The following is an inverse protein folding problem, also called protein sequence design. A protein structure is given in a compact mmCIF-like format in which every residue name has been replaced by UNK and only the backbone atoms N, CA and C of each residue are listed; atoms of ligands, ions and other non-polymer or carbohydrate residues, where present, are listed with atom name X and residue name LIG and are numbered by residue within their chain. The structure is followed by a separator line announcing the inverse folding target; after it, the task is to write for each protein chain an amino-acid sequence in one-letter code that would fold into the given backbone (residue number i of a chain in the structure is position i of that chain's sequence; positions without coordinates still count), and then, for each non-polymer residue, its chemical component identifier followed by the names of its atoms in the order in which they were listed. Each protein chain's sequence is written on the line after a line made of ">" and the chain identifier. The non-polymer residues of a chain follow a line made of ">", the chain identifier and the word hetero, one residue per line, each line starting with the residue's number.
data_IF_210639832784
#
_entry.id   IF_210639832784
#
_cell.length_a   1.000
_cell.length_b   1.000
_cell.length_c   1.000
_cell.angle_alpha   90.00
_cell.angle_beta   90.00
_cell.angle_gamma   90.00
#
_symmetry.space_group_name_H-M   'P 1'
#
loop_
_entity.id
_entity.type
_entity.pdbx_description
1 polymer ?
#
# COMPACT_ATOMS: atom_id res chain seq x y z
N UNK A 1 -46.13 7.20 27.62
CA UNK A 1 -44.71 6.43 27.88
C UNK A 1 -44.46 5.83 27.24
N UNK A 2 -45.44 4.39 26.52
CA UNK A 2 -44.86 3.83 25.11
C UNK A 2 -44.32 4.57 24.15
N UNK A 3 -44.77 5.57 23.46
CA UNK A 3 -44.79 5.95 22.16
C UNK A 3 -43.29 7.49 22.68
N UNK A 4 -43.40 7.60 23.82
CA UNK A 4 -42.03 7.92 23.94
C UNK A 4 -40.74 7.66 23.81
N UNK A 5 -40.74 5.99 24.48
CA UNK A 5 -39.99 5.07 24.35
C UNK A 5 -39.10 4.58 23.16
N UNK A 6 -40.54 4.16 22.71
CA UNK A 6 -40.42 3.65 20.94
C UNK A 6 -39.31 4.56 20.55
N UNK A 7 -39.61 6.30 20.43
CA UNK A 7 -39.12 7.34 19.67
C UNK A 7 -37.59 7.28 20.21
N UNK A 8 -37.33 7.06 21.46
CA UNK A 8 -36.21 7.49 21.94
C UNK A 8 -35.02 5.56 21.67
N UNK A 9 -35.90 5.17 20.93
CA UNK A 9 -35.34 3.83 20.87
C UNK A 9 -34.94 3.98 19.14
N UNK A 10 -36.07 4.54 18.52
CA UNK A 10 -35.70 5.00 17.23
C UNK A 10 -34.60 5.95 16.90
N UNK A 11 -34.58 6.83 18.03
CA UNK A 11 -33.21 7.75 17.79
C UNK A 11 -31.55 7.02 18.07
N UNK A 12 -31.74 6.19 19.43
CA UNK A 12 -30.73 5.43 19.62
C UNK A 12 -30.33 4.88 18.83
N UNK A 13 -31.14 4.34 17.45
CA UNK A 13 -30.85 3.12 16.49
C UNK A 13 -30.30 4.53 15.12
N UNK A 14 -31.14 5.43 14.61
CA UNK A 14 -30.63 6.37 13.58
C UNK A 14 -28.97 7.14 14.43
N UNK A 15 -28.40 6.66 15.76
CA UNK A 15 -27.00 7.24 16.29
C UNK A 15 -25.92 6.11 15.68
N UNK A 16 -26.06 5.04 15.25
CA UNK A 16 -25.17 4.60 14.77
C UNK A 16 -24.57 5.11 13.49
N UNK A 17 -23.45 5.45 13.73
CA UNK A 17 -22.71 6.01 12.56
C UNK A 17 -21.78 4.42 12.38
N UNK A 18 -21.88 3.47 11.69
CA UNK A 18 -21.64 2.46 10.93
C UNK A 18 -20.20 2.88 10.61
N UNK A 19 -19.24 2.63 11.21
CA UNK A 19 -17.70 2.85 11.38
C UNK A 19 -17.48 1.51 10.21
N UNK A 20 -16.90 1.23 9.06
CA UNK A 20 -16.16 0.20 8.39
C UNK A 20 -15.16 -0.41 9.89
N UNK A 21 -15.03 -1.70 9.65
CA UNK A 21 -14.02 -2.42 10.62
C UNK A 21 -12.97 -2.59 9.25
N UNK A 22 -11.72 -2.88 10.24
CA UNK A 22 -10.73 -3.50 9.22
C UNK A 22 -10.76 -4.53 8.10
N UNK A 23 -11.54 -5.45 8.83
CA UNK A 23 -11.79 -6.48 7.81
C UNK A 23 -12.21 -6.19 6.48
N UNK A 24 -13.97 -4.98 6.59
CA UNK A 24 -14.65 -4.41 5.75
C UNK A 24 -13.91 -4.14 4.50
N UNK A 25 -12.88 -3.13 4.65
CA UNK A 25 -12.02 -2.09 4.42
C UNK A 25 -10.85 -3.12 3.66
N UNK A 26 -10.28 -4.09 4.25
CA UNK A 26 -9.40 -4.97 3.38
C UNK A 26 -10.26 -5.89 2.72
N UNK A 27 -11.39 -6.40 2.81
CA UNK A 27 -12.54 -7.21 1.67
C UNK A 27 -12.64 -6.44 0.58
N UNK A 28 -12.94 -5.03 0.57
CA UNK A 28 -13.61 -4.08 -0.47
C UNK A 28 -12.21 -3.34 -0.97
N UNK A 29 -10.74 -3.67 -0.61
CA UNK A 29 -9.78 -3.92 -1.73
C UNK A 29 -9.60 -5.03 -2.50
N UNK A 30 -9.77 -6.29 -1.82
CA UNK A 30 -9.76 -7.71 -2.15
C UNK A 30 -10.55 -8.17 -3.42
N UNK A 31 -12.22 -7.86 -2.50
CA UNK A 31 -12.95 -8.64 -3.43
C UNK A 31 -14.26 -7.60 -4.16
N UNK A 32 -13.92 -6.17 -3.55
CA UNK A 32 -15.10 -5.25 -4.33
C UNK A 32 -14.54 -4.18 -5.17
N UNK A 33 -13.03 -4.61 -5.61
CA UNK A 33 -11.94 -3.39 -6.52
C UNK A 33 -11.18 -3.96 -6.81
N UNK A 34 -10.44 -3.73 -8.54
CA UNK A 34 -9.75 -4.27 -9.01
C UNK A 34 -8.56 -2.88 -9.15
N UNK A 35 -7.88 -2.39 -7.88
CA UNK A 35 -7.04 -1.04 -7.84
C UNK A 35 -5.83 -1.85 -7.84
N UNK A 36 -5.34 -3.27 -7.30
CA UNK A 36 -3.95 -3.85 -6.89
C UNK A 36 -3.40 -4.70 -8.64
N UNK A 37 -2.00 -4.26 -8.71
CA UNK A 37 -1.58 -4.82 -9.61
C UNK A 37 -1.71 -6.45 -9.50
N UNK A 38 -1.05 -7.38 -10.38
CA UNK A 38 -1.31 -8.60 -10.38
C UNK A 38 0.06 -9.33 -9.59
N UNK A 39 1.47 -8.06 -8.98
CA UNK A 39 2.20 -8.47 -8.49
C UNK A 39 1.99 -7.63 -6.79
N UNK A 40 1.28 -6.58 -6.72
CA UNK A 40 0.68 -6.37 -5.79
C UNK A 40 -0.45 -7.06 -4.48
N UNK A 41 0.02 -6.71 -3.19
CA UNK A 41 -1.07 -6.98 -2.22
C UNK A 41 -1.40 -6.25 -1.34
N UNK A 42 -1.96 -6.17 -0.15
CA UNK A 42 -2.19 -5.24 0.59
C UNK A 42 -1.61 -5.91 2.48
N UNK A 43 -1.10 -4.83 3.27
CA UNK A 43 -1.38 -5.18 4.54
C UNK A 43 -2.43 -5.74 5.05
N UNK A 44 -2.45 -6.80 6.12
CA UNK A 44 -3.96 -7.10 6.32
C UNK A 44 -4.18 -6.10 7.49
N UNK A 45 -3.41 -5.52 7.98
CA UNK A 45 -3.91 -4.79 9.09
C UNK A 45 -3.95 -3.06 8.91
N UNK A 46 -5.17 -2.81 8.10
CA UNK A 46 -4.82 -0.96 8.00
C UNK A 46 -4.53 0.00 9.03
N UNK A 47 -3.87 0.68 8.71
CA UNK A 47 -3.84 1.85 9.94
C UNK A 47 -5.31 2.74 9.91
N UNK A 48 -5.66 3.03 11.15
CA UNK A 48 -6.97 3.92 11.60
C UNK A 48 -6.35 5.26 11.56
N UNK A 49 -6.57 6.42 10.85
CA UNK A 49 -5.56 7.60 10.95
C UNK A 49 -6.79 8.63 10.90
N UNK A 50 -6.52 9.57 12.14
CA UNK A 50 -7.57 10.95 12.54
C UNK A 50 -6.81 11.85 11.27
N UNK A 51 -7.58 12.98 10.42
CA UNK A 51 -7.15 14.00 10.06
C UNK A 51 -8.13 14.97 9.84
N UNK A 52 -8.22 15.68 10.30
CA UNK A 52 -9.28 16.73 10.93
C UNK A 52 -10.19 16.09 11.53
N UNK A 53 -11.89 16.72 11.38
CA UNK A 53 -13.04 15.57 12.00
C UNK A 53 -13.33 14.27 11.43
N UNK A 54 -12.75 14.51 10.41
CA UNK A 54 -12.37 12.97 10.04
C UNK A 54 -11.89 11.83 10.05
N UNK A 55 -12.51 10.62 10.20
CA UNK A 55 -11.25 9.36 10.40
C UNK A 55 -11.11 8.36 9.08
N UNK A 56 -10.18 7.83 8.84
CA UNK A 56 -9.69 7.05 7.70
C UNK A 56 -9.03 5.84 8.41
N UNK A 57 -9.47 4.78 7.35
CA UNK A 57 -8.34 3.86 6.99
C UNK A 57 -7.25 3.83 5.97
N UNK A 58 -6.67 3.73 6.18
CA UNK A 58 -5.17 3.54 5.46
C UNK A 58 -4.65 2.16 5.36
N UNK A 59 -4.62 1.55 3.83
CA UNK A 59 -4.29 0.50 3.62
C UNK A 59 -2.58 0.76 2.77
N UNK A 60 -1.89 0.01 3.28
CA UNK A 60 -0.35 -0.34 2.61
C UNK A 60 -0.20 -1.23 1.64
N UNK A 61 -0.24 -0.88 0.40
CA UNK A 61 0.40 -1.17 -1.08
C UNK A 61 1.68 -2.27 -0.78
N UNK A 62 1.43 -3.46 -0.74
CA UNK A 62 3.02 -4.60 -0.50
C UNK A 62 3.29 -4.97 -1.83
N UNK A 63 4.41 -4.98 -2.48
CA UNK A 63 5.38 -5.84 -3.46
C UNK A 63 6.52 -6.43 -3.00
N UNK A 64 6.62 -7.33 -3.22
CA UNK A 64 7.84 -8.47 -2.57
C UNK A 64 8.14 -7.91 -1.11
N UNK A 65 6.93 -7.86 -0.41
CA UNK A 65 7.53 -7.64 1.08
C UNK A 65 7.96 -6.14 1.55
N UNK A 66 8.10 -5.14 0.00
CA UNK A 66 8.50 -3.76 0.76
C UNK A 66 6.65 -2.51 0.15
N UNK A 67 6.59 -1.89 0.89
CA UNK A 67 5.45 -1.12 0.96
C UNK A 67 5.86 -0.06 -0.68
N UNK A 68 5.20 -0.21 -1.38
CA UNK A 68 5.39 0.37 -2.87
C UNK A 68 4.13 1.42 -2.74
N UNK A 69 3.32 1.71 -2.15
CA UNK A 69 1.87 2.98 -2.11
C UNK A 69 1.24 2.88 -0.89
N UNK A 70 0.10 3.59 -0.86
CA UNK A 70 -0.80 3.42 0.20
C UNK A 70 -2.15 3.99 -0.26
N UNK A 71 -3.35 3.70 0.24
CA UNK A 71 -4.56 4.00 -0.73
C UNK A 71 -5.32 4.17 0.82
N UNK A 72 -6.59 5.17 0.68
CA UNK A 72 -7.17 5.29 2.01
C UNK A 72 -8.59 5.73 1.59
N UNK A 73 -9.35 5.33 2.86
CA UNK A 73 -10.91 5.24 2.78
C UNK A 73 -11.39 5.94 4.03
N UNK A 74 -12.70 6.39 3.42
CA UNK A 74 -13.18 6.97 4.51
C UNK A 74 -13.79 6.34 5.41
N UNK A 75 -13.90 6.06 6.98
CA UNK A 75 -14.05 5.56 8.06
C UNK A 75 -15.40 4.89 7.70
N UNK A 76 -16.58 5.49 7.63
CA UNK A 76 -18.16 5.45 7.70
C UNK A 76 -18.25 5.15 6.20
N UNK A 77 -17.44 4.85 5.19
CA UNK A 77 -17.87 4.93 3.64
C UNK A 77 -16.80 3.95 2.89
N UNK A 78 -17.16 2.77 2.12
CA UNK A 78 -16.16 2.32 1.04
C UNK A 78 -16.42 3.31 -0.30
N UNK A 79 -15.06 4.26 0.20
CA UNK A 79 -15.18 5.35 -0.75
C UNK A 79 -13.37 5.44 -0.60
N UNK A 80 -13.00 5.71 -1.78
CA UNK A 80 -11.55 5.73 -1.62
C UNK A 80 -11.24 7.39 -1.85
N UNK A 81 -10.43 8.15 -0.88
CA UNK A 81 -10.19 8.91 -1.10
C UNK A 81 -9.36 9.46 -2.30
N UNK A 82 -10.08 11.05 -2.98
CA UNK A 82 -9.72 11.14 -3.96
C UNK A 82 -9.16 12.38 -3.78
N UNK A 83 -9.12 13.04 -2.86
CA UNK A 83 -8.04 14.38 -2.22
C UNK A 83 -6.57 14.24 -1.89
N UNK A 84 -5.73 15.03 -3.17
CA UNK A 84 -4.21 14.92 -3.01
C UNK A 84 -3.84 15.35 -1.54
N UNK A 85 -4.11 16.26 -1.15
CA UNK A 85 -3.73 16.74 0.17
C UNK A 85 -3.71 16.14 1.25
N UNK A 86 -5.07 15.38 1.62
CA UNK A 86 -5.58 14.71 2.78
C UNK A 86 -4.70 13.28 2.23
N UNK A 87 -4.66 12.59 1.05
CA UNK A 87 -3.43 11.76 0.62
C UNK A 87 -2.38 11.56 1.06
N UNK A 88 -1.96 12.83 1.04
CA UNK A 88 -0.72 13.30 1.26
C UNK A 88 -0.29 12.79 2.55
N UNK A 89 -1.11 13.79 3.60
CA UNK A 89 -1.10 13.58 4.76
C UNK A 89 -1.50 12.37 5.68
N UNK A 90 -1.96 11.30 4.93
CA UNK A 90 -2.23 9.79 5.73
C UNK A 90 -1.45 9.25 5.07
N UNK A 91 -0.85 9.37 4.11
CA UNK A 91 0.01 8.35 3.51
C UNK A 91 1.46 8.67 4.16
N UNK A 92 1.95 9.99 4.21
CA UNK A 92 2.88 10.33 5.82
C UNK A 92 2.77 9.48 6.85
N UNK A 93 1.42 9.73 7.43
CA UNK A 93 1.43 9.59 9.14
C UNK A 93 1.67 7.81 8.81
N UNK A 94 1.04 7.28 7.75
CA UNK A 94 0.74 5.79 7.93
C UNK A 94 2.67 5.35 7.10
N UNK A 95 3.10 5.95 6.32
CA UNK A 95 4.28 5.55 6.30
C UNK A 95 5.53 5.64 7.70
N UNK A 96 5.15 6.89 8.53
CA UNK A 96 6.03 7.09 9.73
C UNK A 96 5.59 5.64 10.97
N UNK A 97 4.38 5.94 10.57
CA UNK A 97 3.81 4.13 11.47
C UNK A 97 4.48 3.17 11.33
N UNK A 98 4.47 2.79 10.07
CA UNK A 98 4.99 1.64 9.92
C UNK A 98 6.51 1.10 9.74
N UNK A 99 6.92 2.63 9.64
CA UNK A 99 8.31 2.45 9.88
C UNK A 99 8.89 2.72 11.17
N UNK A 100 8.36 3.13 11.71
CA UNK A 100 8.77 3.53 13.01
C UNK A 100 8.25 2.15 14.31
N UNK A 101 7.11 1.42 14.08
CA UNK A 101 6.40 0.43 14.40
C UNK A 101 7.56 -0.68 13.86
N UNK A 102 7.98 -1.50 13.10
CA UNK A 102 8.96 -2.26 12.42
C UNK A 102 10.99 -1.95 12.60
N UNK A 103 10.61 -0.74 12.49
CA UNK A 103 12.10 -0.30 13.58
C UNK A 103 12.35 -0.49 15.09
N UNK A 104 11.11 -0.27 15.83
CA UNK A 104 11.23 -0.68 17.29
C UNK A 104 11.32 -2.30 17.76
N UNK A 105 10.47 -2.97 16.72
CA UNK A 105 10.53 -4.13 16.82
C UNK A 105 11.51 -5.32 16.42
N UNK A 106 12.46 -4.42 15.67
CA UNK A 106 13.51 -5.17 15.25
C UNK A 106 14.99 -4.41 15.64
N UNK A 107 14.79 -3.63 16.49
CA UNK A 107 15.94 -3.31 16.85
C UNK A 107 16.10 -2.68 18.06
N UNK A 108 17.52 -2.49 19.00
CA UNK A 108 17.26 -1.78 20.20
C UNK A 108 16.57 -0.04 20.15
N UNK A 109 15.08 -0.38 20.12
CA UNK A 109 15.00 1.49 20.24
C UNK A 109 15.39 1.93 21.63
N UNK A 110 15.73 3.26 21.31
CA UNK A 110 16.44 3.60 22.43
C UNK A 110 15.14 4.73 23.53
N UNK A 111 13.75 4.90 23.01
CA UNK A 111 13.20 5.64 23.71
C UNK A 111 12.42 4.65 24.56
N UNK A 112 13.05 4.22 25.92
CA UNK A 112 12.79 3.22 26.42
C UNK A 112 12.27 3.61 27.92
N UNK A 113 11.63 3.08 28.89
CA UNK A 113 11.53 3.40 30.71
C UNK A 113 12.94 3.20 30.75
N UNK A 114 13.52 1.89 30.49
CA UNK A 114 14.82 1.28 30.99
C UNK A 114 16.09 2.50 31.17
N UNK A 115 15.94 2.92 29.26
CA UNK A 115 16.69 4.14 29.44
C UNK A 115 16.55 5.54 30.39
N UNK A 116 15.50 5.98 29.84
CA UNK A 116 14.58 6.71 31.05
C UNK A 116 15.19 6.60 32.71
N UNK A 117 14.99 5.46 32.96
CA UNK A 117 15.64 5.34 34.40
C UNK A 117 16.96 5.21 34.75
N UNK A 118 17.87 5.11 34.01
CA UNK A 118 19.37 5.17 33.70
C UNK A 118 19.39 7.35 34.35
N UNK A 119 18.97 8.40 33.50
CA UNK A 119 19.35 9.46 33.58
C UNK A 119 18.32 10.09 35.00
N UNK A 120 17.16 9.14 35.44
CA UNK A 120 16.69 9.66 36.66
C UNK A 120 17.63 8.85 38.03
N UNK A 121 18.36 7.77 37.49
CA UNK A 121 19.52 7.52 38.45
C UNK A 121 20.64 8.39 38.73
N UNK A 122 20.79 8.69 37.20
CA UNK A 122 22.36 9.75 37.06
C UNK A 122 22.30 11.00 37.58
N UNK A 123 21.01 11.58 37.47
CA UNK A 123 20.63 12.84 38.29
C UNK A 123 20.49 13.03 39.65
N UNK A 124 20.13 11.62 40.28
CA UNK A 124 20.39 11.66 41.81
C UNK A 124 21.63 11.48 42.13
N UNK A 125 22.75 10.85 41.54
CA UNK A 125 24.02 10.47 42.06
C UNK A 125 24.71 11.70 41.78
N UNK A 126 24.51 12.67 40.96
CA UNK A 126 25.55 13.34 40.10
C UNK A 126 24.77 15.12 40.93
N UNK A 127 23.73 14.91 41.52
CA UNK A 127 23.29 15.65 42.80
C UNK A 127 23.68 15.64 44.38
N UNK A 128 24.14 14.47 44.79
CA UNK A 128 24.25 14.55 46.29
C UNK A 128 25.73 13.63 46.04
N UNK A 129 25.84 11.95 45.40
CA UNK A 129 26.34 11.29 46.07
C UNK A 129 28.31 11.71 45.85
N UNK A 130 28.51 12.08 44.54
CA UNK A 130 29.46 12.54 43.73
C UNK A 130 29.95 13.64 44.01
N UNK A 131 29.15 14.73 44.49
CA UNK A 131 29.57 16.21 45.05
C UNK A 131 30.02 15.87 46.61
N UNK A 132 29.52 14.95 47.24
CA UNK A 132 29.66 14.49 48.80
C UNK A 132 31.26 14.08 48.69
N UNK A 133 31.18 13.04 47.93
CA UNK A 133 32.67 12.25 47.56
C UNK A 133 34.36 13.27 47.33
N UNK A 134 33.56 14.18 46.00
CA UNK A 134 34.57 15.47 46.17
C UNK A 134 34.96 16.43 47.31
N UNK A 135 34.00 16.46 47.96
CA UNK A 135 33.77 17.71 49.13
C UNK A 135 34.41 17.09 50.09
N UNK A 136 34.69 15.60 50.48
CA UNK A 136 36.10 15.12 51.41
C UNK A 136 37.11 15.31 50.85
N UNK A 137 37.57 15.24 49.27
CA UNK A 137 38.82 15.66 48.63
C UNK A 137 39.00 16.82 49.35
N UNK A 138 38.50 18.05 49.00
CA UNK A 138 38.15 19.20 49.16
C UNK A 138 38.81 19.88 51.04
N UNK A 139 38.05 18.88 51.56
CA UNK A 139 38.10 19.30 53.41
C UNK A 139 39.57 18.76 53.51
N UNK A 140 39.68 17.49 53.08
CA UNK A 140 40.91 17.01 53.74
C UNK A 140 42.03 16.97 52.66
N UNK A 141 42.28 18.06 52.40
CA UNK A 141 43.26 18.40 51.76
C UNK A 141 43.70 20.36 52.23
N UNK A 142 45.07 20.70 52.25
CA UNK A 142 45.39 21.78 52.32
C UNK A 142 45.70 22.71 51.18
N UNK A 143 45.70 21.96 49.70
CA UNK A 143 46.28 22.16 48.45
C UNK A 143 45.00 23.17 47.63
N UNK A 144 45.64 24.48 47.40
CA UNK A 144 44.54 25.24 46.76
C UNK A 144 44.16 24.86 45.21
N UNK A 145 45.06 24.30 44.85
CA UNK A 145 44.94 23.94 43.46
C UNK A 145 43.59 22.85 43.49
N UNK A 146 43.92 21.37 43.94
CA UNK A 146 43.02 20.63 43.81
C UNK A 146 41.49 21.11 44.53
N UNK A 147 41.99 22.31 45.55
CA UNK A 147 40.60 22.72 45.89
C UNK A 147 39.99 23.46 44.79
N UNK A 148 40.08 24.15 44.10
CA UNK A 148 39.95 24.96 42.89
C UNK A 148 39.28 24.16 41.80
N UNK A 149 40.14 22.61 41.66
CA UNK A 149 39.64 21.57 40.50
C UNK A 149 38.18 21.31 41.22
N UNK A 150 38.25 20.69 42.50
CA UNK A 150 37.19 20.15 43.19
C UNK A 150 36.02 21.06 42.72
N UNK A 151 36.15 22.04 42.77
CA UNK A 151 34.74 23.20 43.04
C UNK A 151 34.38 23.20 41.65
N UNK A 152 35.31 23.09 40.41
CA UNK A 152 35.18 23.43 39.42
C UNK A 152 34.27 22.11 38.74
N UNK A 153 35.05 21.11 39.04
CA UNK A 153 33.58 19.83 39.19
C UNK A 153 32.45 19.54 40.16
N UNK A 154 32.46 20.15 41.16
CA UNK A 154 31.08 20.28 41.61
C UNK A 154 30.12 20.87 40.81
N UNK A 155 30.52 22.22 40.50
CA UNK A 155 30.26 22.75 39.36
C UNK A 155 29.25 22.41 38.23
N UNK A 156 30.49 21.62 37.68
CA UNK A 156 29.52 20.47 36.18
C UNK A 156 28.77 19.88 36.65
N UNK A 157 29.03 19.22 38.24
CA UNK A 157 27.86 18.27 38.23
C UNK A 157 26.30 18.98 38.29
N UNK A 158 26.60 20.08 39.27
CA UNK A 158 25.18 20.44 38.97
C UNK A 158 24.48 20.97 37.58
N UNK A 159 25.39 21.57 37.01
CA UNK A 159 24.72 21.29 35.41
C UNK A 159 24.29 19.85 34.18
N UNK A 160 25.52 19.37 35.05
CA UNK A 160 25.26 17.46 34.10
C UNK A 160 24.14 17.02 35.05
N UNK A 161 23.40 17.43 36.47
CA UNK A 161 22.61 17.01 37.16
C UNK A 161 20.78 17.71 36.01
N UNK A 162 21.02 18.81 36.54
CA UNK A 162 20.36 19.35 35.62
C UNK A 162 19.92 18.72 34.19
N UNK A 163 20.67 18.86 33.37
CA UNK A 163 21.04 18.44 31.96
C UNK A 163 20.40 16.70 31.94
N UNK A 164 20.59 16.10 32.95
CA UNK A 164 20.20 14.48 33.32
C UNK A 164 18.83 14.49 33.31
N UNK A 165 18.27 15.66 34.16
CA UNK A 165 16.80 15.93 34.67
C UNK A 165 15.73 16.32 33.18
N UNK A 166 16.81 16.82 32.23
CA UNK A 166 15.90 17.13 31.06
C UNK A 166 16.03 16.46 30.37
N UNK A 167 16.47 15.55 30.21
CA UNK A 167 16.82 14.04 29.25
C UNK A 167 16.09 13.03 29.66
N UNK A 168 15.69 13.25 31.65
CA UNK A 168 14.60 12.23 31.80
C UNK A 168 13.14 12.60 31.30
N UNK A 169 12.73 13.67 31.41
CA UNK A 169 11.72 14.53 31.00
C UNK A 169 11.30 14.27 29.57
N UNK A 170 12.42 14.28 28.54
CA UNK A 170 12.10 14.77 27.40
C UNK A 170 11.82 13.23 26.94
N UNK A 171 12.59 11.82 27.67
CA UNK A 171 12.25 10.55 27.19
C UNK A 171 11.12 10.07 27.63
N UNK A 172 10.58 10.52 28.57
CA UNK A 172 8.98 10.83 29.19
C UNK A 172 8.15 11.31 28.02
N UNK A 173 8.23 12.36 28.03
CA UNK A 173 7.63 13.05 26.59
C UNK A 173 7.40 12.27 25.45
N UNK A 174 8.57 12.07 25.11
CA UNK A 174 8.42 11.56 23.67
C UNK A 174 7.96 9.98 23.68
N UNK A 175 8.40 9.26 24.69
CA UNK A 175 7.81 7.37 25.43
C UNK A 175 6.04 7.78 24.98
N UNK A 176 5.45 8.77 26.04
CA UNK A 176 4.25 9.13 26.13
C UNK A 176 3.33 9.34 24.79
N UNK A 177 4.15 10.40 23.85
CA UNK A 177 3.76 10.59 22.56
C UNK A 177 4.17 9.81 21.86
N UNK A 178 4.92 8.78 21.64
CA UNK A 178 5.07 8.38 20.68
C UNK A 178 3.84 7.29 20.73
N UNK A 179 3.70 6.66 21.98
CA UNK A 179 2.81 5.51 22.66
C UNK A 179 1.34 5.86 21.76
N UNK A 180 0.95 7.65 22.14
CA UNK A 180 -0.76 7.92 21.55
C UNK A 180 -0.68 7.77 20.10
N UNK A 181 0.44 8.40 19.45
CA UNK A 181 0.45 8.13 18.13
C UNK A 181 0.31 6.68 17.30
N UNK A 182 1.13 5.91 18.16
CA UNK A 182 0.84 4.83 17.78
C UNK A 182 -0.65 4.12 18.11
N UNK A 183 -1.35 4.70 19.17
CA UNK A 183 -2.65 3.78 19.26
C UNK A 183 -3.65 4.87 18.75
N UNK A 184 -3.46 6.03 18.35
CA UNK A 184 -4.55 6.65 18.03
C UNK A 184 -3.87 7.87 16.80
N UNK A 185 -3.52 7.56 15.84
CA UNK A 185 -2.83 8.66 15.02
C UNK A 185 -2.95 9.35 14.28
N UNK A 186 -2.84 10.69 14.13
CA UNK A 186 -3.11 12.05 13.79
C UNK A 186 -2.20 12.48 12.70
N UNK A 187 -2.72 12.84 11.95
CA UNK A 187 -1.86 13.42 10.76
C UNK A 187 -1.33 14.89 11.32
N UNK A 188 -1.57 15.74 12.05
CA UNK A 188 -1.04 16.79 12.95
C UNK A 188 0.38 16.38 13.54
N UNK A 189 0.17 15.21 14.05
CA UNK A 189 1.36 14.64 15.52
C UNK A 189 2.49 13.81 14.72
N UNK A 190 2.44 13.19 13.03
CA UNK A 190 3.05 13.31 12.26
C UNK A 190 4.95 13.70 12.49
N UNK A 191 4.93 15.43 12.14
CA UNK A 191 5.81 16.25 12.44
C UNK A 191 6.20 16.51 14.19
N UNK A 192 5.26 16.63 14.59
CA UNK A 192 5.49 16.91 16.45
C UNK A 192 5.99 15.47 16.59
N UNK A 193 6.11 14.40 16.20
CA UNK A 193 6.80 12.87 16.67
C UNK A 193 8.35 13.28 16.33
N UNK A 194 8.87 13.61 15.62
CA UNK A 194 10.06 14.11 14.87
C UNK A 194 10.71 15.14 15.57
N UNK A 195 9.98 16.05 15.66
CA UNK A 195 10.51 17.24 16.81
C UNK A 195 10.78 16.75 18.63
N UNK A 196 9.87 15.30 18.76
CA UNK A 196 10.16 15.16 20.11
C UNK A 196 11.36 13.98 20.17
N UNK A 197 11.84 13.18 18.75
CA UNK A 197 12.78 12.77 19.06
C UNK A 197 14.22 13.56 19.06
N UNK A 198 13.85 14.63 17.80
CA UNK A 198 15.05 15.41 18.09
C UNK A 198 15.36 16.36 18.94
N UNK A 199 14.90 17.02 19.86
CA UNK A 199 14.86 17.22 21.38
C UNK A 199 15.67 16.35 22.00
N UNK A 200 15.26 14.96 22.05
CA UNK A 200 15.85 14.14 22.68
C UNK A 200 17.74 13.73 22.34
N UNK A 201 17.65 13.80 21.00
CA UNK A 201 18.71 13.74 20.57
C UNK A 201 19.75 14.81 20.49
N UNK A 202 19.41 16.24 20.79
CA UNK A 202 20.25 17.32 21.03
C UNK A 202 20.69 17.31 22.16
N UNK A 203 19.78 16.80 23.16
CA UNK A 203 20.31 16.81 24.92
C UNK A 203 20.90 16.09 25.18
N UNK A 204 21.21 14.71 24.67
CA UNK A 204 22.08 13.32 24.66
C UNK A 204 23.57 13.73 23.97
N UNK A 205 23.35 14.90 23.28
CA UNK A 205 24.59 15.53 22.74
C UNK A 205 25.57 16.11 23.72
N UNK A 206 25.26 17.17 23.60
CA UNK A 206 24.85 18.33 24.99
C UNK A 206 25.68 17.46 25.97
N UNK A 207 25.39 16.95 26.64
CA UNK A 207 25.28 15.94 28.11
C UNK A 207 26.55 14.73 27.49
N UNK A 208 27.10 14.24 26.48
CA UNK A 208 28.18 13.39 25.74
C UNK A 208 29.24 14.36 25.96
N UNK A 209 29.23 15.81 25.74
CA UNK A 209 30.02 16.72 26.11
C UNK A 209 30.59 17.07 26.92
N UNK A 210 29.84 17.33 28.16
CA UNK A 210 29.66 17.53 29.58
C UNK A 210 30.26 16.65 30.07
N UNK A 211 30.24 15.22 29.90
CA UNK A 211 30.80 14.16 30.13
C UNK A 211 32.46 13.81 29.89
N UNK A 212 32.55 14.05 28.69
CA UNK A 212 33.65 14.24 28.55
C UNK A 212 34.56 15.09 28.73
N UNK A 213 34.10 16.49 28.76
CA UNK A 213 34.50 17.97 29.44
C UNK A 213 35.01 17.27 31.63
N UNK A 214 33.96 16.70 31.76
CA UNK A 214 34.23 15.84 33.06
C UNK A 214 35.08 15.23 33.30
N UNK A 215 35.40 14.11 32.55
CA UNK A 215 36.53 12.82 32.46
C UNK A 215 37.64 13.38 32.39
N UNK A 216 38.13 14.20 31.49
CA UNK A 216 39.21 15.52 31.35
C UNK A 216 39.81 15.85 33.25
N UNK A 217 38.60 16.83 33.47
CA UNK A 217 39.02 17.21 34.37
C UNK A 217 38.92 16.18 35.99
N UNK A 218 38.37 14.76 35.77
CA UNK A 218 38.90 14.33 36.59
C UNK A 218 40.06 13.20 36.78
N UNK A 219 40.71 13.29 35.66
CA UNK A 219 42.06 12.97 35.05
C UNK A 219 43.15 13.98 35.77
N UNK A 220 43.08 15.09 35.57
CA UNK A 220 43.54 16.35 35.67
C UNK A 220 43.74 16.37 37.65
N UNK A 221 42.60 16.27 38.47
CA UNK A 221 42.67 16.37 39.45
C UNK A 221 42.75 14.80 39.90
N UNK A 222 42.95 13.74 39.47
CA UNK A 222 44.08 12.68 39.62
C UNK A 222 45.25 13.02 39.80
N UNK A 223 46.01 13.30 38.86
CA UNK A 223 47.20 13.84 38.26
C UNK A 223 47.49 15.19 39.67
N UNK A 224 46.86 15.69 40.11
CA UNK A 224 47.20 16.78 40.83
C UNK A 224 47.34 16.35 42.59
N UNK A 225 46.22 15.56 42.73
CA UNK A 225 46.54 14.72 43.89
C UNK A 225 47.84 13.80 44.16
N UNK A 226 48.13 13.10 42.77
CA UNK A 226 49.35 11.79 43.09
C UNK A 226 50.53 12.62 42.87
N UNK A 227 50.94 13.82 42.67
CA UNK A 227 51.83 14.95 42.47
C UNK A 227 51.86 15.93 43.50
N UNK A 228 50.84 16.19 44.84
CA UNK A 228 50.92 16.98 45.92
C UNK A 228 51.67 16.10 46.89
N UNK A 229 51.65 17.17 48.45
CA UNK A 229 52.46 16.90 49.17
C UNK A 229 51.45 16.16 50.11
N UNK A 230 50.08 15.37 49.82
CA UNK A 230 49.39 14.67 50.36
C UNK A 230 50.04 13.06 51.01
N UNK A 231 49.78 12.66 52.28
CA UNK A 231 50.41 11.44 52.59
C UNK A 231 50.22 10.47 52.13
N UNK A 232 50.34 9.13 51.79
CA UNK A 232 50.01 8.12 50.93
C UNK A 232 49.03 7.65 51.13
N UNK A 233 48.37 7.42 52.42
CA UNK A 233 47.02 7.09 52.79
C UNK A 233 45.93 7.42 52.44
N UNK A 234 46.16 8.88 52.60
CA UNK A 234 45.09 10.39 51.48
C UNK A 234 44.85 10.41 50.26
N UNK A 235 46.07 9.91 49.71
CA UNK A 235 46.34 9.73 48.01
C UNK A 235 45.65 8.83 47.58
N UNK A 236 45.84 7.58 48.57
CA UNK A 236 45.23 6.52 47.64
C UNK A 236 43.26 6.52 48.05
N UNK A 237 43.27 7.38 48.94
CA UNK A 237 41.67 7.38 49.38
C UNK A 237 41.21 8.40 48.41
N UNK A 238 41.61 9.91 47.90
CA UNK A 238 41.37 10.66 47.16
C UNK A 238 41.18 10.35 45.66
N UNK A 239 42.15 9.54 45.23
CA UNK A 239 42.36 8.98 43.90
C UNK A 239 41.54 8.02 43.71
N UNK A 240 40.40 7.43 44.10
CA UNK A 240 39.55 6.43 44.48
C UNK A 240 38.51 7.38 44.62
N UNK A 241 38.20 8.60 45.02
CA UNK A 241 37.41 9.71 45.44
C UNK A 241 37.21 10.38 43.73
N UNK A 242 37.86 10.43 43.28
CA UNK A 242 38.25 11.37 42.02
C UNK A 242 37.78 10.48 40.73
N UNK A 243 37.45 9.06 41.05
CA UNK A 243 37.61 8.54 40.23
C UNK A 243 35.88 8.86 39.32
N UNK A 244 35.46 8.61 38.20
CA UNK A 244 34.40 8.80 37.17
C UNK A 244 33.66 7.75 38.08
N UNK A 245 32.30 8.33 38.55
CA UNK A 245 30.92 7.53 38.52
C UNK A 245 30.49 6.68 37.17
N UNK A 246 30.52 5.38 37.94
CA UNK A 246 29.88 4.32 36.96
C UNK A 246 28.80 4.79 36.15
N UNK A 247 27.83 4.82 37.07
CA UNK A 247 26.52 5.58 36.14
C UNK A 247 26.88 6.33 34.98
N UNK A 248 28.03 7.00 34.64
CA UNK A 248 28.38 7.83 33.43
C UNK A 248 28.47 6.77 32.10
N UNK A 249 29.29 5.37 32.88
CA UNK A 249 29.73 4.33 31.97
C UNK A 249 28.88 3.63 31.29
N UNK A 250 27.58 3.69 32.27
CA UNK A 250 26.41 2.98 32.11
C UNK A 250 25.51 3.76 30.59
N UNK A 251 25.57 4.96 30.77
CA UNK A 251 24.69 5.53 29.56
C UNK A 251 25.80 5.72 28.24
N UNK A 252 26.74 5.22 28.54
CA UNK A 252 27.60 5.70 27.07
C UNK A 252 27.05 4.52 25.79
N UNK A 253 26.47 3.78 25.93
CA UNK A 253 26.03 2.94 24.98
C UNK A 253 24.47 3.61 24.50
N UNK A 254 24.39 4.26 25.36
CA UNK A 254 22.98 5.41 24.67
C UNK A 254 23.29 6.43 23.73
N UNK A 255 24.39 6.69 23.96
CA UNK A 255 24.73 7.95 22.85
C UNK A 255 25.23 7.47 21.61
N UNK A 256 25.80 5.83 21.61
CA UNK A 256 26.13 5.43 20.06
C UNK A 256 24.78 4.94 19.59
N UNK A 257 23.90 4.36 20.57
CA UNK A 257 22.29 4.00 20.18
C UNK A 257 21.66 5.51 19.25
N UNK A 258 21.99 6.09 20.03
CA UNK A 258 21.28 7.42 19.80
C UNK A 258 21.62 7.99 18.19
N UNK A 259 22.94 8.27 18.01
CA UNK A 259 23.74 8.15 16.40
C UNK A 259 22.26 7.36 15.58
N UNK A 260 22.56 6.02 15.71
CA UNK A 260 22.18 5.44 15.20
C UNK A 260 20.56 5.18 14.45
N UNK A 261 19.64 5.75 15.70
CA UNK A 261 18.67 5.63 15.90
C UNK A 261 18.17 7.24 15.35
N UNK A 262 19.06 8.08 15.41
CA UNK A 262 18.70 9.59 14.63
C UNK A 262 18.89 9.23 13.30
N UNK A 263 19.93 8.88 12.60
CA UNK A 263 19.84 8.85 11.24
C UNK A 263 18.93 7.76 10.52
N UNK A 264 18.24 7.21 11.18
CA UNK A 264 17.40 6.26 10.87
C UNK A 264 15.93 6.49 10.78
N UNK A 265 15.95 7.54 11.91
CA UNK A 265 14.38 8.79 11.73
C UNK A 265 14.67 9.89 10.77
N UNK A 266 16.00 10.65 10.59
CA UNK A 266 16.31 11.12 9.38
C UNK A 266 15.62 10.64 8.17
N UNK A 267 16.48 8.75 7.95
CA UNK A 267 15.97 8.02 6.40
C UNK A 267 14.27 8.03 6.23
N UNK A 268 13.63 7.93 7.60
CA UNK A 268 12.43 8.11 7.69
C UNK A 268 11.68 8.99 7.01
N UNK A 269 12.18 10.28 7.71
CA UNK A 269 11.16 11.21 7.37
C UNK A 269 11.50 11.75 5.66
N UNK A 270 12.92 11.25 5.23
CA UNK A 270 13.58 11.54 3.73
C UNK A 270 13.09 10.59 3.11
N UNK A 271 12.30 9.56 3.49
CA UNK A 271 12.03 8.57 2.62
C UNK A 271 10.65 9.16 1.99
N UNK A 272 9.56 9.83 3.29
CA UNK A 272 8.66 10.37 2.83
C UNK A 272 8.55 11.75 2.02
N UNK A 273 9.26 12.11 2.10
CA UNK A 273 9.10 13.91 1.47
C UNK A 273 9.79 13.31 0.03
N UNK A 274 10.65 12.50 -0.36
CA UNK A 274 10.31 11.83 -1.82
C UNK A 274 9.87 11.06 -2.37
N UNK A 275 9.23 10.11 -1.96
CA UNK A 275 8.30 9.41 -2.38
C UNK A 275 6.77 9.82 -1.95
N UNK A 276 5.34 10.41 -1.36
CA UNK A 276 4.34 11.15 -0.71
C UNK A 276 4.06 11.49 -2.43
N UNK A 277 4.62 12.19 -2.94
CA UNK A 277 3.87 12.68 -4.56
C UNK A 277 3.46 11.21 -4.96
N UNK A 278 4.50 10.43 -5.35
CA UNK A 278 4.44 9.69 -6.29
C UNK A 278 3.22 8.71 -5.54
N UNK A 279 3.12 8.44 -4.33
CA UNK A 279 1.98 7.62 -3.77
C UNK A 279 0.78 8.52 -3.93
N UNK A 280 0.83 9.45 -3.96
CA UNK A 280 -0.53 10.72 -4.31
C UNK A 280 -0.84 9.86 -5.69
N UNK A 281 0.04 10.17 -6.42
CA UNK A 281 -0.28 10.29 -8.14
C UNK A 281 -0.65 8.79 -7.99
N UNK A 282 -0.15 7.77 -7.56
CA UNK A 282 -0.71 6.34 -7.55
C UNK A 282 -2.11 6.13 -7.60
N UNK A 283 -2.90 6.81 -6.71
CA UNK A 283 -4.58 6.95 -6.36
C UNK A 283 -5.18 7.01 -7.37
N UNK A 284 -4.77 8.04 -8.57
CA UNK A 284 -5.50 8.17 -9.66
C UNK A 284 -5.27 7.03 -10.52
N UNK A 285 -4.03 6.59 -10.75
CA UNK A 285 -3.75 5.20 -11.24
C UNK A 285 -4.58 4.18 -10.95
N UNK A 286 -4.83 3.97 -9.37
CA UNK A 286 -5.41 2.97 -9.34
C UNK A 286 -6.88 3.17 -9.63
N UNK A 287 -7.63 4.32 -9.85
CA UNK A 287 -9.06 4.14 -10.08
C UNK A 287 -9.27 4.46 -11.56
N UNK A 288 -8.26 4.47 -12.32
CA UNK A 288 -8.06 4.45 -13.94
C UNK A 288 -7.94 2.79 -14.30
N UNK A 289 -7.31 2.35 -13.22
CA UNK A 289 -7.48 0.42 -13.65
C UNK A 289 -8.58 -0.17 -13.23
N UNK A 290 -9.46 0.34 -11.92
CA UNK A 290 -10.70 -0.47 -11.79
C UNK A 290 -11.48 -0.03 -13.17
N UNK A 291 -11.65 1.43 -13.20
CA UNK A 291 -12.64 1.53 -14.33
C UNK A 291 -12.26 0.62 -16.05
N UNK A 292 -11.09 0.77 -15.89
CA UNK A 292 -10.18 0.15 -17.47
C UNK A 292 -11.01 -1.49 -17.15
N UNK A 293 -10.87 -2.03 -15.62
CA UNK A 293 -11.13 -3.66 -15.48
C UNK A 293 -12.31 -3.48 -15.80
N UNK A 294 -13.20 -2.45 -15.49
CA UNK A 294 -14.72 -2.89 -15.46
C UNK A 294 -15.46 -2.99 -16.55
N UNK A 295 -14.87 -1.69 -17.92
CA UNK A 295 -15.10 -2.02 -18.83
C UNK A 295 -14.83 -3.50 -19.47
N UNK A 296 -13.91 -3.83 -19.51
CA UNK A 296 -13.44 -4.98 -20.23
C UNK A 296 -14.23 -6.45 -19.60
N UNK A 297 -13.99 -6.62 -18.19
CA UNK A 297 -14.13 -7.74 -17.62
C UNK A 297 -15.80 -7.61 -16.76
N UNK A 298 -16.21 -6.33 -16.18
CA UNK A 298 -17.65 -6.37 -15.14
C UNK A 298 -18.73 -6.52 -15.63
N UNK A 299 -19.49 -6.79 -14.88
CA UNK A 299 -21.27 -7.11 -15.17
C UNK A 299 -21.60 -5.58 -15.71
N UNK A 300 -22.41 -5.35 -16.86
CA UNK A 300 -22.93 -4.07 -17.01
C UNK A 300 -24.28 -4.40 -18.17
N UNK A 301 -24.91 -3.44 -16.83
CA UNK A 301 -26.63 -4.13 -17.27
C UNK A 301 -27.14 -3.44 -18.42
N UNK A 302 -26.35 -1.92 -19.03
CA UNK A 302 -26.59 -1.44 -20.43
C UNK A 302 -25.97 -2.09 -21.14
N UNK A 303 -24.97 -2.44 -21.40
CA UNK A 303 -24.60 -3.56 -22.31
C UNK A 303 -25.68 -5.29 -22.70
N UNK A 304 -25.53 -5.57 -21.11
CA UNK A 304 -26.63 -6.64 -21.41
C UNK A 304 -28.13 -6.26 -22.39
N UNK A 305 -28.76 -5.39 -22.01
CA UNK A 305 -30.06 -4.72 -22.36
C UNK A 305 -29.69 -4.82 -23.71
N UNK A 306 -28.95 -3.84 -24.66
CA UNK A 306 -28.11 -3.40 -25.85
C UNK A 306 -27.87 -5.05 -26.45
N UNK A 307 -27.36 -6.22 -25.92
CA UNK A 307 -26.87 -6.66 -26.38
C UNK A 307 -28.05 -8.19 -26.65
N UNK A 308 -29.44 -7.88 -26.44
CA UNK A 308 -31.09 -8.47 -25.96
C UNK A 308 -30.52 -9.47 -25.23
N UNK A 309 -30.39 -9.00 -24.03
CA UNK A 309 -30.02 -10.21 -22.80
C UNK A 309 -29.17 -11.01 -22.87
N UNK A 310 -28.08 -11.09 -23.55
CA UNK A 310 -27.63 -12.27 -23.75
C UNK A 310 -26.07 -12.29 -23.27
N UNK A 311 -25.30 -11.43 -23.07
CA UNK A 311 -24.27 -10.72 -22.11
C UNK A 311 -23.77 -9.82 -21.58
N UNK A 312 -23.46 -9.95 -19.96
CA UNK A 312 -23.50 -9.24 -19.13
C UNK A 312 -22.24 -8.57 -19.20
N UNK A 313 -20.80 -9.18 -19.97
CA UNK A 313 -19.73 -8.62 -19.85
C UNK A 313 -18.91 -8.60 -21.81
N UNK A 314 -18.36 -7.93 -21.71
CA UNK A 314 -17.75 -7.70 -23.32
C UNK A 314 -16.65 -9.09 -23.17
N UNK A 315 -15.70 -9.54 -22.69
CA UNK A 315 -15.03 -10.38 -22.85
C UNK A 315 -16.17 -11.70 -23.09
N UNK A 316 -17.51 -12.09 -22.51
CA UNK A 316 -18.55 -13.03 -22.82
C UNK A 316 -18.79 -12.73 -24.36
N UNK A 317 -18.87 -11.47 -24.61
CA UNK A 317 -19.13 -11.26 -25.94
C UNK A 317 -18.64 -11.82 -27.24
N UNK A 318 -17.09 -10.94 -26.59
CA UNK A 318 -16.01 -11.64 -27.26
C UNK A 318 -15.44 -13.11 -27.98
N UNK A 319 -15.53 -13.37 -26.86
CA UNK A 319 -15.34 -15.12 -26.95
C UNK A 319 -16.73 -15.81 -27.90
N UNK A 320 -17.89 -15.45 -27.29
CA UNK A 320 -18.88 -16.02 -28.42
C UNK A 320 -18.84 -15.42 -29.71
N UNK A 321 -18.79 -14.23 -30.06
CA UNK A 321 -18.58 -13.64 -31.17
C UNK A 321 -17.43 -14.13 -32.39
N UNK A 322 -16.16 -14.23 -31.87
CA UNK A 322 -15.47 -14.83 -32.30
C UNK A 322 -14.75 -16.40 -32.48
N UNK A 323 -15.62 -16.86 -32.03
CA UNK A 323 -15.58 -18.82 -31.62
C UNK A 323 -15.85 -19.17 -33.24
N UNK A 324 -14.90 -20.18 -33.43
CA UNK A 324 -14.88 -20.58 -34.98
C UNK A 324 -15.97 -20.85 -35.48
N UNK A 325 -16.92 -21.46 -34.60
CA UNK A 325 -18.42 -21.88 -35.36
C UNK A 325 -19.17 -20.79 -35.24
N UNK A 326 -19.15 -19.76 -34.95
CA UNK A 326 -19.99 -18.76 -35.20
C UNK A 326 -19.38 -17.31 -36.11
N UNK A 327 -17.90 -17.72 -36.11
CA UNK A 327 -17.06 -16.20 -36.83
C UNK A 327 -17.48 -15.84 -38.41
N UNK A 328 -17.71 -17.07 -38.78
CA UNK A 328 -18.07 -16.87 -40.43
C UNK A 328 -19.30 -16.62 -40.97
N UNK A 329 -20.19 -16.60 -39.32
CA UNK A 329 -21.65 -16.42 -40.32
C UNK A 329 -22.48 -15.21 -39.58
N UNK A 330 -21.56 -14.74 -39.07
CA UNK A 330 -22.06 -13.08 -38.68
C UNK A 330 -22.44 -12.56 -40.03
N UNK A 331 -23.14 -11.30 -40.24
CA UNK A 331 -23.51 -10.01 -41.02
C UNK A 331 -22.46 -9.28 -41.25
N UNK A 332 -22.02 -9.01 -40.11
CA UNK A 332 -20.98 -8.08 -40.17
C UNK A 332 -19.76 -7.96 -39.86
N UNK A 333 -18.93 -8.54 -40.82
CA UNK A 333 -18.01 -9.36 -40.88
C UNK A 333 -16.51 -7.63 -40.56
N UNK A 334 -16.99 -6.72 -41.29
CA UNK A 334 -16.03 -5.14 -40.75
C UNK A 334 -15.79 -5.30 -39.32
N UNK A 335 -17.03 -5.41 -38.42
CA UNK A 335 -16.60 -5.23 -37.45
C UNK A 335 -16.65 -6.39 -36.26
N UNK A 336 -16.29 -7.10 -37.05
CA UNK A 336 -15.55 -8.68 -36.24
C UNK A 336 -14.06 -8.39 -36.32
N UNK A 337 -13.77 -7.85 -37.17
CA UNK A 337 -12.52 -7.86 -37.60
C UNK A 337 -11.93 -6.58 -36.37
N UNK A 338 -13.14 -5.33 -36.44
CA UNK A 338 -12.23 -4.20 -35.61
C UNK A 338 -12.74 -4.42 -34.01
N UNK A 339 -13.71 -5.12 -33.83
CA UNK A 339 -14.06 -6.02 -32.56
C UNK A 339 -12.59 -6.60 -31.99
N UNK A 340 -12.52 -7.44 -32.83
CA UNK A 340 -10.65 -8.59 -32.34
C UNK A 340 -9.83 -7.54 -32.00
N UNK A 341 -9.93 -6.57 -33.35
CA UNK A 341 -8.71 -5.51 -33.03
C UNK A 341 -8.59 -4.24 -31.88
N UNK A 342 -9.85 -4.18 -31.68
CA UNK A 342 -9.93 -3.28 -30.29
C UNK A 342 -10.18 -3.66 -28.99
N UNK A 343 -10.59 -5.31 -28.99
CA UNK A 343 -10.15 -5.96 -27.42
C UNK A 343 -9.24 -5.95 -27.46
N UNK A 344 -7.99 -6.69 -28.36
CA UNK A 344 -6.89 -7.23 -28.06
C UNK A 344 -6.00 -5.74 -27.64
N UNK A 345 -6.42 -4.42 -28.28
CA UNK A 345 -5.57 -3.47 -27.89
C UNK A 345 -6.18 -3.12 -26.39
N UNK A 346 -7.14 -3.51 -26.39
CA UNK A 346 -7.73 -2.68 -24.99
C UNK A 346 -7.07 -3.45 -23.89
N UNK A 347 -6.82 -5.31 -23.69
CA UNK A 347 -6.09 -6.07 -23.22
C UNK A 347 -4.47 -5.45 -22.98
N UNK A 348 -4.23 -5.03 -23.78
CA UNK A 348 -2.77 -4.51 -23.91
C UNK A 348 -2.67 -3.85 -23.67
N UNK A 349 -3.39 -2.52 -23.93
CA UNK A 349 -3.08 -1.33 -22.87
C UNK A 349 -3.39 -1.38 -21.60
N UNK A 350 -4.49 -2.29 -21.08
CA UNK A 350 -4.23 -2.57 -19.27
C UNK A 350 -3.02 -2.99 -19.09
N UNK A 351 -2.55 -4.17 -19.55
CA UNK A 351 -1.21 -4.62 -19.41
C UNK A 351 0.08 -3.50 -19.40
N UNK A 352 -0.25 -2.88 -20.31
CA UNK A 352 0.88 -1.68 -20.76
C UNK A 352 0.53 -0.15 -19.46
N UNK A 353 -0.13 -0.94 -18.57
CA UNK A 353 -0.93 0.19 -17.89
C UNK A 353 -1.19 1.75 -18.37
N UNK A 354 -1.81 1.71 -19.65
CA UNK A 354 -2.06 2.33 -20.07
C UNK A 354 -4.01 2.50 -20.32
N UNK A 355 -4.52 2.73 -18.77
CA UNK A 355 -5.75 2.72 -18.29
C UNK A 355 -7.09 3.30 -19.34
N UNK A 356 -6.26 4.71 -19.42
CA UNK A 356 -7.30 5.35 -20.61
C UNK A 356 -7.61 5.14 -21.67
N UNK A 357 -6.46 4.43 -21.84
CA UNK A 357 -6.48 4.23 -23.72
C UNK A 357 -7.31 2.56 -24.14
N UNK A 358 -6.95 1.70 -22.38
CA UNK A 358 -7.69 0.59 -22.66
C UNK A 358 -9.59 0.99 -22.81
N UNK A 359 -9.86 1.63 -21.82
CA UNK A 359 -11.31 2.11 -22.15
C UNK A 359 -11.84 2.34 -23.22
N UNK A 360 -10.88 3.16 -23.42
CA UNK A 360 -11.54 3.85 -25.06
C UNK A 360 -11.58 3.06 -26.19
N UNK A 361 -10.98 1.89 -25.97
CA UNK A 361 -10.41 0.33 -27.13
C UNK A 361 -11.84 -0.25 -26.65
N UNK A 362 -11.85 -0.53 -25.29
CA UNK A 362 -12.75 -1.59 -24.58
C UNK A 362 -14.38 -0.48 -25.05
N UNK A 363 -14.69 0.23 -24.96
CA UNK A 363 -15.91 0.92 -25.41
C UNK A 363 -15.89 1.06 -26.95
N UNK A 364 -15.21 0.82 -27.71
CA UNK A 364 -15.75 0.79 -29.14
C UNK A 364 -15.31 -0.33 -29.16
N UNK A 365 -15.03 -2.12 -28.71
CA UNK A 365 -15.32 -3.60 -28.62
C UNK A 365 -16.66 -3.70 -28.27
N UNK A 366 -17.08 -2.82 -27.25
CA UNK A 366 -18.43 -3.07 -26.99
C UNK A 366 -19.68 -2.58 -27.64
N UNK A 367 -19.43 -0.97 -28.56
CA UNK A 367 -19.79 -0.64 -29.89
C UNK A 367 -20.23 -2.24 -30.68
N UNK A 368 -19.40 -2.08 -30.95
CA UNK A 368 -19.15 -2.99 -32.28
C UNK A 368 -19.88 -4.57 -31.70
N UNK A 369 -19.35 -4.92 -30.92
CA UNK A 369 -19.93 -6.50 -29.87
C UNK A 369 -22.06 -5.86 -30.08
N UNK A 370 -22.11 -5.26 -29.77
CA UNK A 370 -23.76 -4.42 -29.68
C UNK A 370 -24.37 -4.66 -31.29
N UNK A 371 -23.45 -4.54 -32.60
CA UNK A 371 -23.81 -3.73 -33.59
C UNK A 371 -24.07 -5.70 -34.46
N UNK A 372 -22.66 -5.97 -33.95
CA UNK A 372 -22.86 -7.61 -34.54
C UNK A 372 -23.80 -8.63 -34.08
N UNK A 373 -24.40 -8.60 -32.68
CA UNK A 373 -25.10 -9.02 -32.04
C UNK A 373 -26.47 -8.54 -32.49
N UNK A 374 -27.03 -7.39 -32.80
CA UNK A 374 -28.11 -7.08 -33.09
C UNK A 374 -28.48 -7.22 -35.02
N UNK A 375 -26.93 -7.25 -35.14
CA UNK A 375 -27.33 -8.12 -37.20
C UNK A 375 -27.42 -8.88 -37.46
N UNK A 376 -27.19 -9.65 -36.73
CA UNK A 376 -27.50 -11.15 -36.40
C UNK A 376 -26.68 -11.85 -37.53
N UNK A 377 -26.78 -13.35 -37.95
CA UNK A 377 -26.04 -14.17 -38.79
C UNK A 377 -26.58 -14.06 -39.85
N UNK A 378 -25.78 -13.63 -41.40
CA UNK A 378 -26.09 -13.62 -42.64
C UNK A 378 -26.99 -15.07 -43.17
N UNK A 379 -28.06 -14.35 -43.40
CA UNK A 379 -29.07 -15.19 -43.58
C UNK A 379 -28.45 -16.71 -44.69
N UNK A 380 -28.58 -17.92 -44.32
CA UNK A 380 -28.12 -19.16 -44.81
C UNK A 380 -28.77 -19.34 -46.21
N UNK A 381 -28.76 -18.76 -47.44
CA UNK A 381 -28.94 -19.63 -48.84
C UNK A 381 -28.80 -20.86 -48.42
N UNK A 382 -29.47 -21.71 -47.95
CA UNK A 382 -29.15 -22.97 -48.05
C UNK A 382 -29.19 -23.95 -49.27
N UNK A 383 -27.97 -24.24 -49.66
CA UNK A 383 -27.71 -24.29 -51.16
C UNK A 383 -28.72 -25.66 -51.59
N UNK A 384 -29.57 -26.36 -50.83
CA UNK A 384 -30.33 -27.12 -51.16
C UNK A 384 -31.65 -26.44 -52.10
N UNK A 385 -31.55 -25.24 -51.21
CA UNK A 385 -32.94 -24.41 -51.94
C UNK A 385 -33.06 -23.63 -53.00
N UNK A 386 -31.51 -23.11 -53.40
CA UNK A 386 -30.91 -22.56 -54.55
C UNK A 386 -31.19 -23.71 -55.60
N UNK A 387 -30.40 -24.97 -55.10
CA UNK A 387 -30.10 -25.97 -56.25
C UNK A 387 -31.44 -27.00 -56.42
N UNK A 388 -32.61 -26.88 -56.03
CA UNK A 388 -33.73 -27.93 -56.11
C UNK A 388 -34.01 -27.57 -57.55
N UNK A 389 -33.82 -26.61 -58.12
CA UNK A 389 -34.40 -26.36 -59.26
C UNK A 389 -33.37 -27.74 -60.69
N UNK A 390 -31.89 -27.22 -59.57
CA UNK A 390 -31.22 -28.16 -60.82
C UNK A 390 -31.12 -29.51 -60.30
N UNK A 391 -31.15 -30.16 -59.16
CA UNK A 391 -31.38 -31.40 -58.81
C UNK A 391 -33.07 -31.72 -59.41
N UNK A 392 -34.07 -31.08 -59.49
CA UNK A 392 -35.34 -31.52 -60.05
C UNK A 392 -34.98 -31.96 -61.60
N UNK A 393 -34.43 -30.46 -62.15
CA UNK A 393 -33.90 -30.76 -63.79
C UNK A 393 -33.37 -32.12 -64.15
N UNK A 394 -32.27 -32.07 -63.00
CA UNK A 394 -31.07 -33.58 -63.17
C UNK A 394 -31.84 -34.95 -62.84
N UNK A 395 -32.95 -35.02 -62.28
CA UNK A 395 -34.00 -36.09 -62.16
C UNK A 395 -35.10 -36.15 -63.31
N UNK A 396 -35.12 -35.33 -63.57
CA UNK A 396 -36.32 -35.10 -64.77
C UNK A 396 -35.31 -36.01 -66.34
N UNK A 397 -34.31 -34.97 -66.33
CA UNK A 397 -33.24 -36.17 -67.38
C UNK A 397 -32.92 -37.53 -67.67
N UNK A 398 -32.45 -37.64 -66.23
CA UNK A 398 -32.56 -39.38 -65.63
C UNK A 398 -33.80 -40.15 -65.68
N UNK A 399 -35.00 -39.55 -65.56
CA UNK A 399 -35.90 -40.46 -65.83
C UNK A 399 -36.39 -40.61 -67.54
N UNK A 400 -36.07 -39.58 -67.79
CA UNK A 400 -36.49 -39.85 -69.45
C UNK A 400 -35.09 -40.29 -70.31
N UNK A 401 -33.81 -40.51 -69.45
CA UNK A 401 -32.77 -41.74 -69.62
C UNK A 401 -33.14 -43.22 -69.54
N UNK A 402 -33.84 -43.27 -68.55
CA UNK A 402 -34.51 -44.28 -67.70
C UNK A 402 -35.45 -44.68 -68.61
N UNK A 403 -36.20 -43.71 -68.97
CA UNK A 403 -37.80 -43.88 -69.94
C UNK A 403 -36.90 -44.84 -71.32
N UNK A 404 -35.99 -44.12 -71.80
CA UNK A 404 -35.29 -44.44 -73.38
C UNK A 404 -34.81 -45.75 -73.16
N UNK A 405 -34.23 -46.19 -71.76
CA UNK A 405 -33.05 -47.08 -71.92
C UNK A 405 -33.93 -48.33 -71.95
N UNK A 406 -35.25 -48.38 -70.97
CA UNK A 406 -36.39 -49.20 -70.72
C UNK A 406 -36.74 -49.72 -71.67
N UNK A 407 -37.35 -48.44 -72.19
CA UNK A 407 -38.29 -49.10 -73.94
C UNK A 407 -37.36 -48.53 -75.18
N UNK A 408 -35.99 -49.31 -75.29
CA UNK A 408 -35.14 -49.88 -75.85
C UNK A 408 -35.38 -50.79 -76.73
N UNK A 409 -36.31 -51.89 -76.03
CA UNK A 409 -36.92 -53.36 -76.90
C UNK A 409 -38.19 -52.97 -77.80
N UNK A 410 -39.16 -51.52 -77.58
CA UNK A 410 -39.89 -51.42 -78.04
C UNK A 410 -39.89 -50.06 -79.58
N UNK A 411 -38.87 -49.49 -79.27
CA UNK A 411 -38.16 -48.56 -80.43
C UNK A 411 -37.54 -49.04 -81.55
N UNK A 412 -36.85 -50.16 -81.06
CA UNK A 412 -36.24 -50.82 -81.91
C UNK A 412 -37.14 -52.01 -82.94
N UNK A 413 -38.07 -52.39 -82.31
CA UNK A 413 -38.66 -53.25 -82.68
C UNK A 413 -39.53 -52.41 -84.13
N UNK A 414 -40.27 -51.16 -83.51
CA UNK A 414 -41.15 -50.33 -84.72
C UNK A 414 -40.25 -49.39 -85.66
N UNK A 415 -38.72 -49.88 -85.49
CA UNK A 415 -37.87 -49.73 -87.08
C UNK A 415 -37.52 -51.23 -87.81
N UNK A 416 -37.86 -51.90 -87.36
CA UNK A 416 -37.89 -53.38 -88.12
C UNK A 416 -39.07 -53.88 -88.94
N UNK A 417 -40.10 -53.01 -88.48
CA UNK A 417 -41.95 -53.57 -88.69
C UNK A 417 -41.88 -53.04 -89.95
N UNK A 418 -41.36 -51.31 -90.56
CA UNK A 418 -41.77 -50.55 -91.34
C UNK A 418 -41.28 -50.50 -92.70
N UNK A 419 -39.96 -51.55 -93.15
CA UNK A 419 -39.27 -51.57 -94.31
C UNK A 419 -39.81 -52.68 -95.46
N UNK A 420 -41.54 -53.78 -95.06
CA UNK A 420 -41.73 -54.70 -95.47
C UNK A 420 -43.05 -54.29 -95.91
N UNK A 421 -43.74 -53.37 -96.16
CA UNK A 421 -44.71 -53.58 -97.35
C UNK A 421 -44.93 -52.04 -97.55
N UNK A 422 -44.40 -52.01 -98.73
CA UNK A 422 -44.94 -51.23 -100.39
C UNK A 422 -43.52 -51.41 -101.23
N UNK A 423 -43.60 -51.88 -102.27
CA UNK A 423 -43.52 -51.84 -103.80
C UNK A 423 -43.73 -52.81 -104.28
N UNK A 424 -45.15 -52.25 -104.73
CA UNK A 424 -46.06 -53.45 -106.27
C UNK A 424 -45.49 -52.83 -107.49
N UNK A 425 -45.31 -53.30 -108.61
CA UNK A 425 -45.28 -53.73 -109.67
C UNK A 425 -44.99 -54.97 -110.26
#
# INVERSE_FOLDING_TARGET
>A
MKKIAVFLFLLLLVSFVYSLSSTEVTNFFRSETHYLESNQSFSETPFFIKSGEKNYWVIVLISERTPTGFAAVLSDKKEVVESDSINRQLFKTAYILYSVNSYRSDSQWIFSNSNKGKFNTLTRILSADVPFKLNSIKEGTADSEIKNKVNLMISMLDVMSSKSNEIETAFDSVISFELNFISEPDTTDADSLKSKYNEVFSLLQDFKELKFEYSLNALELKQLISESEINASDKQQFLALASEPQQLSSIESIFSLSEDVSQRVDEIYSAVNSKVNSWVDNVSLMHERNSAYDEIYSEDQKFYTKTKNNFYTLNDAFIYITKEENSPYWKEQGKLSSLKKDFSEAEKAFEQKNYSKSVSFAEKAKSDAITIIESGFSESTNPFVENIGAIIIGLAVLLALLILFNNRKKFFKSAEEEEITEFKF
#
